data_IF_927828461913
#
_entry.id   IF_927828461913
#
_cell.length_a   1.000
_cell.length_b   1.000
_cell.length_c   1.000
_cell.angle_alpha   90.00
_cell.angle_beta   90.00
_cell.angle_gamma   90.00
#
_symmetry.space_group_name_H-M   'P 1'
#
loop_
_entity.id
_entity.type
_entity.pdbx_description
1 polymer ?
#
# COMPACT_ATOMS: atom_id res chain seq x y z
N UNK A 1 31.60 -4.48 -10.43
CA UNK A 1 31.22 -4.25 -8.91
C UNK A 1 30.67 -2.65 -8.76
N UNK A 2 29.56 -2.74 -7.69
CA UNK A 2 28.86 -1.81 -7.76
C UNK A 2 28.82 -1.31 -6.24
N UNK A 3 28.57 0.26 -5.94
CA UNK A 3 28.48 0.69 -4.30
C UNK A 3 26.80 0.07 -4.46
N UNK A 4 26.56 -0.59 -3.00
CA UNK A 4 25.40 -0.34 -2.24
C UNK A 4 25.63 -0.10 -0.70
N UNK A 5 24.38 0.83 -0.21
CA UNK A 5 24.39 1.09 1.21
C UNK A 5 25.99 1.40 2.08
N UNK A 6 26.73 2.12 0.98
CA UNK A 6 28.25 2.80 0.90
C UNK A 6 28.98 1.32 1.10
N UNK A 7 28.69 0.28 1.01
CA UNK A 7 29.65 -0.93 0.34
C UNK A 7 30.21 -1.20 -1.08
N UNK A 8 31.09 -1.64 -1.38
CA UNK A 8 31.16 -2.22 -2.82
C UNK A 8 30.90 -3.56 -2.71
N UNK A 9 29.92 -4.01 -3.85
CA UNK A 9 29.75 -5.05 -3.96
C UNK A 9 30.14 -5.98 -4.93
N UNK A 10 30.67 -6.93 -5.27
CA UNK A 10 31.21 -7.79 -6.30
C UNK A 10 29.91 -8.98 -6.52
N UNK A 11 29.05 -9.33 -7.84
CA UNK A 11 28.76 -10.37 -8.21
C UNK A 11 28.96 -11.57 -8.48
N UNK A 12 29.34 -12.28 -7.19
CA UNK A 12 29.93 -13.46 -6.72
C UNK A 12 28.45 -14.21 -6.18
N UNK A 13 27.43 -14.08 -6.23
CA UNK A 13 25.74 -15.50 -5.90
C UNK A 13 25.45 -15.88 -6.77
N UNK A 14 25.52 -17.10 -6.53
CA UNK A 14 24.50 -18.41 -7.55
C UNK A 14 23.38 -18.96 -5.99
N UNK A 15 22.49 -18.36 -6.84
CA UNK A 15 21.15 -19.23 -6.36
C UNK A 15 20.93 -20.45 -6.30
N UNK A 16 21.27 -20.79 -4.91
CA UNK A 16 20.28 -22.31 -4.05
C UNK A 16 18.92 -22.80 -4.52
N UNK A 17 19.04 -24.21 -4.33
CA UNK A 17 17.86 -24.45 -4.45
C UNK A 17 16.44 -23.90 -3.73
N UNK A 18 16.81 -24.17 -2.67
CA UNK A 18 15.95 -23.35 -1.48
C UNK A 18 15.50 -22.02 -2.17
N UNK A 19 16.20 -21.22 -2.45
CA UNK A 19 15.67 -20.03 -3.28
C UNK A 19 15.25 -20.29 -4.64
N UNK A 20 15.74 -20.58 -5.29
CA UNK A 20 14.78 -21.14 -6.52
C UNK A 20 13.28 -21.49 -6.03
N UNK A 21 13.11 -22.65 -5.13
CA UNK A 21 12.19 -22.93 -4.59
C UNK A 21 11.00 -21.58 -4.37
N UNK A 22 11.87 -20.89 -3.44
CA UNK A 22 11.44 -19.33 -2.33
C UNK A 22 10.59 -19.12 -3.94
N UNK A 23 11.59 -18.52 -5.04
CA UNK A 23 10.88 -17.92 -5.72
C UNK A 23 9.77 -17.92 -6.80
N UNK A 24 9.56 -19.53 -6.77
CA UNK A 24 8.51 -20.26 -7.61
C UNK A 24 7.32 -20.27 -6.59
N UNK A 25 7.40 -20.28 -5.60
CA UNK A 25 6.59 -19.89 -4.31
C UNK A 25 6.14 -18.56 -4.42
N UNK A 26 6.78 -17.72 -4.24
CA UNK A 26 6.47 -16.27 -4.27
C UNK A 26 5.67 -16.03 -5.95
N UNK A 27 6.34 -16.14 -6.75
CA UNK A 27 5.45 -15.97 -8.38
C UNK A 27 4.11 -16.64 -8.29
N UNK A 28 3.98 -17.55 -7.38
CA UNK A 28 2.71 -18.27 -7.12
C UNK A 28 1.49 -17.59 -6.79
N UNK A 29 2.05 -16.20 -6.13
CA UNK A 29 0.82 -15.90 -5.11
C UNK A 29 0.59 -16.19 -3.21
N UNK A 30 1.72 -16.93 -3.19
CA UNK A 30 2.21 -17.62 -1.87
C UNK A 30 2.94 -16.93 -1.33
N UNK A 31 2.75 -17.83 0.55
CA UNK A 31 3.99 -17.46 1.25
C UNK A 31 5.13 -17.85 1.15
N UNK A 32 6.51 -17.69 0.97
CA UNK A 32 7.62 -18.72 0.91
C UNK A 32 8.24 -18.43 2.88
N UNK A 33 8.26 -19.20 3.20
CA UNK A 33 8.93 -19.18 4.74
C UNK A 33 10.37 -19.35 4.65
N UNK A 34 11.09 -18.78 5.10
CA UNK A 34 12.45 -19.13 4.71
C UNK A 34 13.05 -18.73 6.12
N UNK A 35 14.43 -19.08 6.88
CA UNK A 35 15.44 -18.73 7.74
C UNK A 35 15.91 -17.57 7.37
N UNK A 36 16.59 -17.23 8.65
CA UNK A 36 17.28 -15.83 8.57
C UNK A 36 18.52 -16.74 8.34
N UNK A 37 19.39 -16.09 7.22
CA UNK A 37 20.93 -16.61 6.00
C UNK A 37 20.05 -17.17 5.05
N UNK A 38 19.28 -17.83 4.55
CA UNK A 38 18.73 -18.56 3.68
C UNK A 38 18.64 -17.45 2.35
N UNK A 39 19.01 -16.23 2.30
CA UNK A 39 18.85 -15.56 1.00
C UNK A 39 17.79 -14.75 0.52
N UNK A 40 16.53 -14.41 1.30
CA UNK A 40 15.52 -13.84 1.14
C UNK A 40 15.43 -12.96 0.14
N UNK A 41 16.12 -12.19 0.10
CA UNK A 41 16.31 -10.85 -0.87
C UNK A 41 17.07 -11.90 -2.29
N UNK A 42 17.93 -12.47 -2.25
CA UNK A 42 18.42 -12.61 -3.73
C UNK A 42 17.43 -13.59 -4.26
N UNK A 43 16.39 -14.81 -3.51
CA UNK A 43 15.04 -15.67 -3.75
C UNK A 43 14.53 -14.57 -4.05
N UNK A 44 13.95 -13.69 -4.22
CA UNK A 44 12.96 -12.58 -4.25
C UNK A 44 13.36 -12.11 -5.68
N UNK A 45 14.25 -12.10 -6.13
CA UNK A 45 15.04 -10.92 -7.52
C UNK A 45 14.22 -12.03 -8.74
N UNK A 46 14.23 -13.63 -8.71
CA UNK A 46 13.57 -14.47 -9.27
C UNK A 46 12.02 -14.16 -9.92
N UNK A 47 11.40 -13.86 -9.07
CA UNK A 47 9.71 -13.82 -8.82
C UNK A 47 9.89 -12.30 -9.48
N UNK A 48 10.47 -10.86 -8.93
CA UNK A 48 10.28 -9.73 -9.40
C UNK A 48 10.58 -9.65 -10.62
N UNK A 49 11.80 -10.06 -11.51
CA UNK A 49 12.29 -10.08 -12.62
C UNK A 49 11.29 -10.55 -13.62
N UNK A 50 10.98 -12.17 -13.19
CA UNK A 50 9.63 -12.70 -14.27
C UNK A 50 8.58 -11.84 -14.30
N UNK A 51 7.94 -10.97 -13.26
CA UNK A 51 7.04 -10.56 -13.27
C UNK A 51 7.21 -8.88 -13.44
N UNK A 52 8.02 -8.17 -13.78
CA UNK A 52 8.60 -6.99 -14.05
C UNK A 52 8.83 -7.38 -16.12
N UNK A 53 9.00 -8.01 -16.56
CA UNK A 53 8.95 -8.25 -18.02
C UNK A 53 7.23 -8.13 -18.31
N UNK A 54 6.00 -8.28 -18.05
CA UNK A 54 4.93 -7.93 -18.37
C UNK A 54 5.09 -6.03 -18.10
N UNK A 55 5.81 -5.12 -17.69
CA UNK A 55 5.64 -3.68 -17.89
C UNK A 55 4.93 -2.91 -17.01
N UNK A 56 4.05 -4.07 -16.50
CA UNK A 56 3.28 -3.45 -15.29
C UNK A 56 3.10 -2.71 -14.16
N UNK A 57 4.49 -3.16 -13.74
CA UNK A 57 5.51 -3.14 -12.87
C UNK A 57 5.38 -4.07 -11.63
N UNK A 58 6.28 -4.05 -10.59
CA UNK A 58 6.56 -5.11 -9.64
C UNK A 58 6.86 -4.29 -8.26
N UNK A 59 6.36 -4.26 -7.23
CA UNK A 59 6.48 -3.41 -5.73
C UNK A 59 6.85 -4.78 -4.93
N UNK A 60 8.48 -4.08 -4.23
CA UNK A 60 8.73 -4.62 -3.53
C UNK A 60 8.59 -3.98 -2.40
N UNK A 61 7.77 -4.66 -1.24
CA UNK A 61 7.92 -3.68 0.16
C UNK A 61 8.38 -4.06 1.18
N UNK A 62 8.80 -3.16 2.20
CA UNK A 62 9.62 -3.34 3.41
C UNK A 62 9.31 -2.73 4.48
N UNK A 63 10.18 -3.25 5.78
CA UNK A 63 9.40 -2.39 7.05
C UNK A 63 10.09 -1.26 7.28
N UNK A 64 11.02 -1.22 6.87
CA UNK A 64 12.22 0.55 6.79
C UNK A 64 12.53 1.07 5.56
N UNK A 65 12.88 1.84 5.51
CA UNK A 65 13.22 2.69 4.38
C UNK A 65 14.97 2.57 4.46
N UNK A 66 15.81 2.14 5.14
CA UNK A 66 16.82 1.43 5.12
C UNK A 66 16.90 0.47 4.57
N UNK A 67 16.47 -0.80 4.85
CA UNK A 67 16.18 -1.95 4.13
C UNK A 67 15.53 -1.88 2.29
N UNK A 68 14.44 -0.84 2.18
CA UNK A 68 14.02 -0.66 0.87
C UNK A 68 15.42 0.01 -0.01
N UNK A 69 16.21 1.02 0.62
CA UNK A 69 17.14 2.04 -0.24
C UNK A 69 18.40 0.67 -0.46
N UNK A 70 18.74 0.17 0.66
CA UNK A 70 19.83 -0.96 0.39
C UNK A 70 19.52 -1.87 -0.48
N UNK A 71 17.98 -2.95 -0.49
CA UNK A 71 18.10 -3.30 -1.27
C UNK A 71 17.90 -3.37 -2.53
N UNK A 72 17.48 -1.97 -2.76
CA UNK A 72 17.41 -1.75 -4.36
C UNK A 72 18.84 -1.20 -4.78
N UNK A 73 19.57 -0.67 -4.26
CA UNK A 73 20.33 0.01 -4.36
C UNK A 73 21.62 -1.67 -4.42
N UNK A 74 21.02 -2.52 -3.79
CA UNK A 74 21.89 -3.92 -3.87
C UNK A 74 22.06 -5.31 -5.04
N UNK A 75 19.93 -5.13 -5.39
CA UNK A 75 19.83 -6.13 -6.12
C UNK A 75 19.81 -5.51 -7.70
N UNK A 76 19.53 -3.46 -7.44
CA UNK A 76 18.80 -2.84 -8.92
C UNK A 76 19.97 -3.20 -9.90
N UNK A 77 21.20 -2.93 -9.90
CA UNK A 77 21.76 -3.11 -10.99
C UNK A 77 21.89 -4.84 -11.70
N UNK A 78 21.50 -5.77 -11.20
CA UNK A 78 20.95 -7.18 -11.51
C UNK A 78 19.49 -6.88 -12.97
N UNK A 79 18.49 -6.21 -12.47
CA UNK A 79 17.61 -5.39 -12.97
C UNK A 79 17.73 -4.85 -13.82
N UNK A 80 18.86 -4.09 -13.98
CA UNK A 80 19.37 -2.51 -14.57
C UNK A 80 19.81 -3.28 -16.11
N UNK A 81 20.84 -4.35 -15.40
CA UNK A 81 22.06 -5.43 -16.64
C UNK A 81 20.52 -6.36 -17.42
N UNK A 82 19.72 -6.51 -17.29
CA UNK A 82 18.79 -6.76 -18.12
C UNK A 82 17.20 -5.79 -18.42
N UNK A 83 17.59 -4.65 -18.29
CA UNK A 83 17.05 -3.67 -19.34
C UNK A 83 15.91 -3.15 -18.55
N UNK A 84 15.57 -3.76 -17.54
CA UNK A 84 14.63 -3.20 -16.99
C UNK A 84 15.29 -1.43 -15.98
N UNK A 85 14.24 -1.21 -15.17
CA UNK A 85 13.86 -0.18 -14.62
C UNK A 85 13.81 -0.58 -13.18
N UNK A 86 14.73 0.45 -11.91
CA UNK A 86 14.98 0.47 -10.54
C UNK A 86 14.33 1.98 -9.98
N UNK A 87 13.84 1.80 -9.32
CA UNK A 87 13.54 2.88 -8.67
C UNK A 87 13.06 2.68 -6.59
N UNK A 88 13.12 3.72 -5.92
CA UNK A 88 13.09 3.44 -4.62
C UNK A 88 11.99 4.40 -4.02
N UNK A 89 10.82 4.79 -3.74
CA UNK A 89 9.98 5.63 -3.56
C UNK A 89 10.70 6.58 -2.42
N UNK A 90 10.92 5.78 -1.47
CA UNK A 90 11.69 6.56 -0.35
C UNK A 90 13.11 7.60 -0.60
N UNK A 91 13.50 7.10 -1.57
CA UNK A 91 14.43 8.76 -2.03
C UNK A 91 13.23 10.00 -2.20
N UNK A 92 12.44 9.55 -2.48
CA UNK A 92 11.54 11.10 -3.43
C UNK A 92 10.71 11.75 -2.58
N UNK A 93 10.50 12.84 -2.60
CA UNK A 93 9.40 13.91 -1.72
C UNK A 93 7.49 13.15 -2.33
N UNK A 94 7.04 13.18 -1.26
CA UNK A 94 5.66 12.93 -1.42
C UNK A 94 5.24 14.29 -2.79
N UNK A 95 3.97 13.24 -3.49
CA UNK A 95 3.77 14.13 -4.50
C UNK A 95 4.58 15.01 -5.25
N UNK A 96 5.62 14.74 -5.54
CA UNK A 96 6.75 15.54 -6.48
C UNK A 96 6.78 14.26 -7.71
N UNK A 97 7.14 14.88 -8.94
CA UNK A 97 7.13 14.03 -10.26
C UNK A 97 8.00 13.01 -10.14
N UNK A 98 9.12 13.11 -9.47
CA UNK A 98 10.04 12.05 -9.04
C UNK A 98 9.89 11.01 -8.74
N UNK A 99 8.46 11.05 -7.46
CA UNK A 99 7.75 9.94 -6.85
C UNK A 99 6.99 9.05 -7.67
N UNK A 100 6.41 10.12 -8.86
CA UNK A 100 5.72 9.29 -10.19
C UNK A 100 6.20 8.83 -10.87
N UNK A 101 7.46 9.20 -11.26
CA UNK A 101 8.76 7.88 -12.16
C UNK A 101 8.96 7.45 -11.38
N UNK A 102 9.13 7.05 -10.00
CA UNK A 102 9.74 6.05 -9.17
C UNK A 102 8.58 5.04 -9.32
N UNK A 103 7.47 5.36 -9.38
CA UNK A 103 6.24 4.53 -9.63
C UNK A 103 5.92 4.08 -11.19
N UNK A 104 6.71 4.47 -12.21
CA UNK A 104 6.72 4.07 -13.42
C UNK A 104 8.02 3.17 -13.76
N UNK A 105 8.49 3.01 -12.56
CA UNK A 105 9.77 2.01 -13.05
C UNK A 105 9.21 0.40 -13.38
N UNK A 106 10.18 -0.48 -14.13
CA UNK A 106 9.65 -1.21 -13.95
C UNK A 106 9.53 -2.30 -12.57
N UNK A 107 10.28 -1.95 -11.48
CA UNK A 107 10.52 -2.45 -10.41
C UNK A 107 10.59 -1.35 -9.18
N UNK A 108 9.84 -1.03 -8.16
CA UNK A 108 9.43 0.24 -7.72
C UNK A 108 9.73 -0.69 -6.33
N UNK A 109 11.09 -0.19 -5.18
CA UNK A 109 10.79 -0.86 -3.88
C UNK A 109 10.39 0.68 -3.15
N UNK A 110 10.22 0.50 -1.91
CA UNK A 110 9.04 1.05 -0.86
C UNK A 110 9.25 0.67 0.81
N UNK A 111 8.89 1.73 1.61
CA UNK A 111 8.43 0.97 2.93
C UNK A 111 6.41 1.21 2.62
N UNK A 112 6.16 -0.12 3.25
CA UNK A 112 4.61 -0.55 3.79
C UNK A 112 4.19 0.89 3.98
N UNK A 113 5.04 1.71 4.84
CA UNK A 113 3.64 3.19 5.44
C UNK A 113 3.84 4.20 4.10
N UNK A 114 5.36 3.94 3.01
CA UNK A 114 5.21 4.76 2.03
C UNK A 114 3.89 4.91 1.11
N UNK A 115 4.01 3.50 1.08
CA UNK A 115 2.88 2.81 0.23
C UNK A 115 1.78 3.31 0.25
N UNK A 116 1.39 3.06 1.47
CA UNK A 116 -0.27 3.27 2.30
C UNK A 116 -0.39 4.32 2.08
N UNK A 117 0.91 5.73 2.46
CA UNK A 117 0.46 7.15 2.53
C UNK A 117 0.42 7.56 1.02
N UNK A 118 1.12 7.03 0.26
CA UNK A 118 0.99 7.63 -1.09
C UNK A 118 -0.77 6.76 -1.76
N UNK A 119 -1.16 6.08 -1.62
CA UNK A 119 -2.15 5.04 -1.59
C UNK A 119 -3.33 6.06 -1.19
N UNK A 120 -3.36 6.29 0.24
CA UNK A 120 -4.36 7.39 0.35
C UNK A 120 -4.29 8.59 0.07
N UNK A 121 -3.18 9.26 -0.28
CA UNK A 121 -3.11 10.89 -1.14
C UNK A 121 -3.71 10.90 -2.27
N UNK A 122 -3.81 9.89 -2.89
CA UNK A 122 -4.01 9.10 -4.38
C UNK A 122 -5.85 9.09 -4.57
N UNK A 123 -6.08 8.36 -3.24
CA UNK A 123 -7.54 8.54 -3.05
C UNK A 123 -8.30 9.68 -2.56
N UNK A 124 -7.50 10.75 -2.31
CA UNK A 124 -7.88 12.50 -2.07
C UNK A 124 -7.77 13.33 -3.23
N UNK A 125 -7.20 12.34 -4.27
CA UNK A 125 -7.14 13.54 -5.11
C UNK A 125 -8.17 13.87 -5.81
N UNK A 126 -8.01 15.33 -6.57
CA UNK A 126 -9.01 16.11 -7.15
C UNK A 126 -8.81 15.53 -8.56
N UNK A 127 -7.98 15.30 -9.86
CA UNK A 127 -7.23 15.06 -10.78
C UNK A 127 -6.26 13.76 -10.97
N UNK A 128 -6.98 13.07 -11.94
CA UNK A 128 -6.48 12.57 -12.49
C UNK A 128 -4.98 12.31 -12.62
N UNK A 129 -4.11 14.02 -12.84
CA UNK A 129 -2.98 14.13 -12.79
C UNK A 129 -2.39 14.40 -11.74
N UNK A 130 -2.91 14.62 -10.54
CA UNK A 130 -2.46 14.13 -9.01
C UNK A 130 -2.27 13.29 -8.77
N UNK A 131 -2.25 11.93 -9.32
CA UNK A 131 -2.26 10.74 -8.81
C UNK A 131 -0.41 10.54 -8.82
N UNK A 132 0.12 9.77 -8.22
CA UNK A 132 1.38 9.27 -8.51
C UNK A 132 1.48 7.94 -8.58
N UNK A 133 0.56 6.89 -7.90
CA UNK A 133 1.20 5.33 -8.29
C UNK A 133 -0.48 4.91 -9.58
N UNK A 134 0.23 4.22 -10.20
CA UNK A 134 -0.05 3.59 -11.15
C UNK A 134 -1.26 2.38 -10.49
N UNK A 135 -1.52 1.54 -11.75
CA UNK A 135 -2.06 0.50 -11.49
C UNK A 135 -1.30 -0.71 -11.01
N UNK A 136 -1.78 -0.73 -10.08
CA UNK A 136 -1.24 -2.61 -9.33
C UNK A 136 -1.24 -3.72 -9.88
N UNK A 137 -0.17 -4.44 -10.20
CA UNK A 137 -0.14 -5.44 -10.75
C UNK A 137 0.24 -6.90 -9.80
N UNK A 138 1.58 -6.71 -9.12
CA UNK A 138 2.00 -7.64 -8.52
C UNK A 138 3.26 -7.44 -7.77
N UNK A 139 2.80 -7.83 -6.45
CA UNK A 139 3.95 -6.67 -5.06
C UNK A 139 4.43 -8.24 -4.48
N UNK A 140 5.50 -7.86 -3.39
CA UNK A 140 6.30 -8.89 -2.70
C UNK A 140 6.14 -8.52 -1.25
N UNK A 141 5.34 -8.91 -0.21
CA UNK A 141 5.97 -8.27 1.20
C UNK A 141 6.93 -8.71 1.46
N UNK A 142 8.27 -8.48 2.21
CA UNK A 142 9.06 -9.12 3.30
C UNK A 142 8.64 -8.86 4.30
N UNK A 143 8.77 -9.25 5.21
CA UNK A 143 8.70 -9.38 6.61
C UNK A 143 7.14 -9.20 6.85
N UNK A 144 6.52 -10.33 6.05
CA UNK A 144 5.05 -10.12 6.52
C UNK A 144 4.47 -10.52 7.47
N UNK A 145 5.11 -10.75 8.42
CA UNK A 145 4.26 -11.07 10.20
C UNK A 145 4.70 -9.66 10.76
N UNK A 146 5.75 -8.98 10.08
CA UNK A 146 6.19 -7.67 10.72
C UNK A 146 5.31 -6.42 10.35
N UNK A 147 4.89 -6.53 9.10
CA UNK A 147 4.14 -5.74 7.99
C UNK A 147 2.60 -5.45 8.49
N UNK A 148 2.07 -7.02 8.33
CA UNK A 148 0.49 -7.32 7.58
C UNK A 148 0.44 -8.03 9.70
N UNK A 149 0.75 -7.99 10.43
CA UNK A 149 0.63 -8.78 12.21
C UNK A 149 0.86 -7.41 12.93
N UNK A 150 2.21 -7.05 13.53
CA UNK A 150 2.54 -6.06 14.33
C UNK A 150 2.16 -4.61 14.26
N UNK A 151 2.55 -4.25 12.86
CA UNK A 151 1.91 -2.92 12.62
C UNK A 151 0.69 -2.78 12.00
N UNK A 152 -0.36 -3.59 11.39
CA UNK A 152 -1.40 -3.50 11.38
C UNK A 152 -2.38 -2.94 12.11
N UNK A 153 -1.96 -2.52 13.33
CA UNK A 153 -2.63 -1.92 14.52
C UNK A 153 -2.46 -0.66 14.18
N UNK A 154 -1.60 -0.33 13.90
CA UNK A 154 -1.22 0.89 13.61
C UNK A 154 -1.76 1.80 12.45
N UNK A 155 -3.07 2.68 12.90
CA UNK A 155 -3.31 3.76 11.16
C UNK A 155 -2.43 4.40 10.94
N UNK A 156 -2.76 4.48 9.28
CA UNK A 156 -1.72 6.17 8.71
C UNK A 156 -3.37 6.55 8.45
N UNK A 157 -2.57 7.46 9.49
CA UNK A 157 -3.15 9.13 9.33
C UNK A 157 -2.72 10.21 8.53
N UNK A 158 -3.51 10.61 8.17
CA UNK A 158 -3.05 11.96 7.13
C UNK A 158 -4.05 13.03 7.80
N UNK A 159 -3.09 14.00 8.44
CA UNK A 159 -3.43 15.17 9.27
C UNK A 159 -2.98 16.36 8.87
N UNK A 160 -3.71 17.53 8.72
CA UNK A 160 -3.36 18.53 8.63
C UNK A 160 -3.40 19.51 9.27
N UNK A 161 -3.04 21.15 9.50
CA UNK A 161 -3.39 22.03 10.24
C UNK A 161 -4.57 22.80 9.33
N UNK A 162 -6.20 22.83 9.68
CA UNK A 162 -7.33 23.34 8.61
C UNK A 162 -6.97 24.73 8.55
N UNK A 163 -7.43 25.42 7.37
CA UNK A 163 -6.62 26.92 6.97
C UNK A 163 -7.57 28.13 7.92
N UNK A 164 -8.36 27.52 8.73
CA UNK A 164 -9.80 28.12 9.58
C UNK A 164 -9.96 27.39 11.12
N UNK A 165 -8.44 27.42 11.69
CA UNK A 165 -8.40 27.09 12.78
C UNK A 165 -9.38 27.96 13.73
N UNK A 166 -10.72 27.54 15.02
CA UNK A 166 -10.99 28.25 15.77
C UNK A 166 -12.57 28.60 15.19
N UNK A 167 -12.85 28.74 14.21
CA UNK A 167 -14.02 29.15 13.54
C UNK A 167 -15.13 28.06 12.99
N UNK A 168 -15.44 27.38 14.13
CA UNK A 168 -16.27 26.25 14.26
C UNK A 168 -17.59 26.85 14.39
N UNK A 169 -18.08 26.61 13.27
CA UNK A 169 -19.91 27.25 13.07
C UNK A 169 -20.87 26.37 13.71
N UNK A 170 -20.23 25.14 14.46
CA UNK A 170 -21.28 24.72 15.52
C UNK A 170 -22.51 25.03 16.40
N UNK A 171 -22.42 26.24 16.44
CA UNK A 171 -22.79 26.57 17.65
C UNK A 171 -24.28 27.19 16.46
N UNK A 172 -24.15 27.91 15.46
CA UNK A 172 -24.83 28.66 14.52
C UNK A 172 -25.58 27.54 13.65
N UNK A 173 -25.22 26.38 13.67
CA UNK A 173 -25.74 25.36 13.14
C UNK A 173 -27.12 24.35 13.79
N UNK A 174 -26.36 24.23 15.14
CA UNK A 174 -26.56 23.47 16.44
C UNK A 174 -28.28 23.12 15.72
N UNK A 175 -28.88 24.37 16.03
CA UNK A 175 -30.26 23.94 16.42
C UNK A 175 -30.80 24.05 15.06
N UNK A 176 -30.86 24.13 13.91
CA UNK A 176 -31.18 23.66 12.04
C UNK A 176 -30.52 21.78 12.62
N UNK A 177 -29.60 21.77 12.63
CA UNK A 177 -29.44 20.08 12.51
C UNK A 177 -30.34 19.21 13.66
N UNK A 178 -29.98 20.33 14.97
CA UNK A 178 -31.21 19.32 15.87
C UNK A 178 -32.25 19.38 14.89
N UNK A 179 -32.93 20.40 14.81
CA UNK A 179 -34.36 20.10 14.32
C UNK A 179 -34.41 18.89 12.93
N UNK A 180 -33.61 18.95 12.23
CA UNK A 180 -33.52 17.63 11.04
C UNK A 180 -33.58 16.52 11.50
N UNK A 181 -32.78 16.23 12.41
CA UNK A 181 -32.61 15.30 13.40
C UNK A 181 -33.77 14.50 14.23
N UNK A 182 -34.41 15.98 14.78
CA UNK A 182 -35.62 16.00 15.50
C UNK A 182 -36.81 15.07 14.03
N UNK A 183 -36.74 16.15 13.22
CA UNK A 183 -37.61 15.34 12.20
C UNK A 183 -37.86 13.80 11.68
N UNK A 184 -36.59 13.74 10.87
CA UNK A 184 -35.90 12.52 10.32
C UNK A 184 -35.70 11.16 11.72
N UNK A 185 -35.95 11.47 13.31
CA UNK A 185 -36.73 10.41 14.52
C UNK A 185 -37.91 10.18 14.24
N UNK A 186 -38.87 11.84 13.85
CA UNK A 186 -40.41 11.31 13.97
C UNK A 186 -40.74 10.18 12.96
N UNK A 187 -40.07 10.51 11.66
CA UNK A 187 -40.68 9.99 10.59
C UNK A 187 -40.23 8.43 10.44
N UNK A 188 -38.66 8.81 11.04
CA UNK A 188 -38.09 6.87 11.34
C UNK A 188 -39.37 6.26 11.67
N UNK A 189 -39.59 6.56 13.26
CA UNK A 189 -40.62 5.97 14.12
C UNK A 189 -41.85 5.96 13.58
N UNK A 190 -42.58 6.55 12.33
CA UNK A 190 -43.38 6.34 12.19
C UNK A 190 -43.42 5.61 11.32
N UNK A 191 -42.71 5.03 10.47
CA UNK A 191 -42.15 3.62 9.35
C UNK A 191 -42.02 2.46 9.83
N UNK A 192 -41.37 2.58 11.30
CA UNK A 192 -41.63 1.64 11.89
C UNK A 192 -42.81 1.05 12.34
N UNK A 193 -43.41 2.20 13.20
CA UNK A 193 -44.94 1.76 13.52
C UNK A 193 -45.72 1.48 12.82
N UNK A 194 -45.51 1.58 11.27
CA UNK A 194 -46.56 1.21 10.85
C UNK A 194 -46.23 -0.01 9.87
N UNK A 195 -44.67 -0.30 9.86
CA UNK A 195 -44.59 -1.62 9.52
C UNK A 195 -44.57 -2.60 10.47
N UNK A 196 -44.90 -2.51 11.56
CA UNK A 196 -45.25 -3.21 12.95
C UNK A 196 -46.60 -3.84 12.45
N UNK A 197 -47.53 -2.81 12.50
CA UNK A 197 -48.72 -2.67 12.32
C UNK A 197 -49.48 -4.25 10.90
N UNK A 198 -48.08 -3.35 9.75
CA UNK A 198 -48.44 -4.44 8.91
C UNK A 198 -47.90 -5.75 9.18
N UNK A 199 -46.89 -5.96 10.17
CA UNK A 199 -46.28 -7.34 9.87
C UNK A 199 -47.01 -8.14 10.77
N UNK A 200 -48.01 -7.15 12.01
CA UNK A 200 -49.23 -8.25 12.97
C UNK A 200 -50.04 -8.61 12.18
N UNK A 201 -51.21 -7.82 11.54
CA UNK A 201 -51.77 -8.16 10.47
C UNK A 201 -51.91 -9.16 9.45
N UNK A 202 -50.55 -9.72 9.14
CA UNK A 202 -50.35 -10.43 8.57
C UNK A 202 -49.89 -12.09 9.16
N UNK A 203 -49.66 -11.92 10.46
CA UNK A 203 -49.58 -13.03 10.89
C UNK A 203 -51.19 -13.44 12.14
N UNK A 204 -51.85 -12.73 11.40
CA UNK A 204 -52.69 -12.78 12.26
C UNK A 204 -54.32 -13.74 10.58
N UNK A 205 -53.28 -13.87 9.84
CA UNK A 205 -54.25 -14.40 8.47
C UNK A 205 -53.38 -15.72 8.16
N UNK A 206 -52.75 -16.58 9.30
CA UNK A 206 -51.99 -17.88 8.73
C UNK A 206 -52.78 -18.51 10.20
#
# INVERSE_FOLDING_TARGET
>A
KWIAAGTEIEWNMIHYDVQLIGGYVLHKGKIAEMQTGEGKTLSATLPIYLNALTGRGVHLVTVNNYLAKRDSEWMGPLFQFHGLSVDCIDNHQPNSEERRQAYLADITYGTNNEFGFDYLRDNMAKRPGDLVQRKLNYSIVDEVDSVLVDDARTPLIISGPTPQGDKHEYNEFKHKVAQLVNVQKKYVTSIISDAKKLFSENNEKE
#
